data_IF_510140115086
#
_entry.id   IF_510140115086
#
_cell.length_a   1.000
_cell.length_b   1.000
_cell.length_c   1.000
_cell.angle_alpha   90.00
_cell.angle_beta   90.00
_cell.angle_gamma   90.00
#
_symmetry.space_group_name_H-M   'P 1'
#
loop_
_entity.id
_entity.type
_entity.pdbx_description
1 polymer ?
#
# COMPACT_ATOMS: atom_id res chain seq x y z
N UNK A 1 15.43 -38.78 -87.14
CA UNK A 1 14.51 -38.46 -87.10
C UNK A 1 14.58 -37.39 -85.28
N UNK A 2 14.14 -35.88 -86.09
CA UNK A 2 14.44 -35.03 -85.03
C UNK A 2 13.29 -35.03 -84.06
N UNK A 3 13.89 -35.04 -82.63
CA UNK A 3 12.35 -34.34 -81.67
C UNK A 3 12.46 -32.96 -81.27
N UNK A 4 11.88 -32.16 -81.87
CA UNK A 4 11.80 -30.42 -81.44
C UNK A 4 11.31 -30.44 -79.94
N UNK A 5 12.08 -30.13 -79.07
CA UNK A 5 11.29 -30.08 -77.47
C UNK A 5 11.30 -28.68 -77.61
N UNK A 6 9.72 -27.96 -77.51
CA UNK A 6 8.98 -26.81 -76.80
C UNK A 6 10.12 -25.79 -75.99
N UNK A 7 10.12 -24.62 -76.48
CA UNK A 7 10.28 -23.18 -75.26
C UNK A 7 9.65 -23.50 -73.93
N UNK A 8 10.25 -23.56 -72.99
CA UNK A 8 9.49 -23.12 -71.80
C UNK A 8 9.56 -21.92 -71.70
N UNK A 9 8.86 -21.16 -71.79
CA UNK A 9 8.57 -19.40 -71.26
C UNK A 9 8.33 -19.42 -69.86
N UNK A 10 9.95 -18.81 -69.51
CA UNK A 10 10.00 -18.64 -67.72
C UNK A 10 9.08 -17.26 -67.53
N UNK A 11 7.92 -17.54 -67.04
CA UNK A 11 7.38 -16.05 -66.18
C UNK A 11 7.96 -15.40 -65.42
N UNK A 12 8.63 -14.25 -65.72
CA UNK A 12 9.07 -12.76 -65.40
C UNK A 12 8.07 -12.45 -64.53
N UNK A 13 8.36 -12.88 -62.70
CA UNK A 13 7.35 -12.35 -61.98
C UNK A 13 8.02 -10.65 -61.87
N UNK A 14 7.61 -9.64 -61.91
CA UNK A 14 8.08 -8.06 -61.66
C UNK A 14 8.06 -7.83 -60.20
N UNK A 15 9.37 -7.96 -59.82
CA UNK A 15 10.00 -7.68 -58.54
C UNK A 15 9.69 -5.89 -57.60
N UNK A 16 8.40 -5.67 -57.73
CA UNK A 16 7.44 -4.42 -57.81
C UNK A 16 7.23 -4.94 -56.15
N UNK A 17 8.30 -4.63 -55.14
CA UNK A 17 8.48 -4.44 -53.52
C UNK A 17 8.89 -3.48 -53.08
N UNK A 18 9.17 -2.44 -53.68
CA UNK A 18 9.41 -1.24 -53.58
C UNK A 18 7.78 0.16 -53.29
N UNK A 19 7.54 -0.04 -51.94
CA UNK A 19 6.66 0.46 -51.45
C UNK A 19 6.01 0.36 -50.18
N UNK A 20 6.50 -0.93 -49.62
CA UNK A 20 5.78 -1.11 -48.06
C UNK A 20 6.96 -0.21 -47.30
N UNK A 21 6.65 1.11 -47.34
CA UNK A 21 7.33 1.61 -45.97
C UNK A 21 6.79 1.09 -44.67
N UNK A 22 7.54 0.20 -43.61
CA UNK A 22 6.98 -0.27 -42.64
C UNK A 22 7.12 1.40 -42.01
N UNK A 23 5.98 2.23 -41.18
CA UNK A 23 6.30 3.19 -40.45
C UNK A 23 6.25 2.76 -38.86
N UNK A 24 5.60 1.30 -38.88
CA UNK A 24 6.21 0.66 -37.34
C UNK A 24 7.15 -0.07 -37.14
N UNK A 25 8.61 0.15 -37.36
CA UNK A 25 10.01 -0.35 -37.18
C UNK A 25 10.37 0.45 -35.57
N UNK A 26 9.79 0.79 -34.65
CA UNK A 26 10.29 0.95 -33.42
C UNK A 26 11.75 1.03 -33.63
N UNK A 27 12.44 2.34 -33.76
CA UNK A 27 13.67 3.03 -33.12
C UNK A 27 14.66 1.90 -32.24
N UNK A 28 13.36 1.14 -31.10
CA UNK A 28 13.83 0.90 -29.85
C UNK A 28 15.18 -0.49 -30.13
N UNK A 29 14.91 -1.12 -30.76
CA UNK A 29 16.35 -2.38 -31.12
C UNK A 29 16.91 -1.70 -31.61
N UNK A 30 17.50 -0.46 -31.94
CA UNK A 30 19.12 0.33 -32.50
C UNK A 30 19.77 0.48 -30.99
N UNK A 31 18.71 0.67 -30.04
CA UNK A 31 19.55 1.08 -28.65
C UNK A 31 19.18 0.11 -27.59
N UNK A 32 18.83 -1.14 -28.40
CA UNK A 32 18.95 -2.16 -27.07
C UNK A 32 20.62 -2.92 -27.02
N UNK A 33 21.07 -2.51 -25.85
CA UNK A 33 21.71 -3.28 -25.22
C UNK A 33 23.23 -1.71 -24.86
N UNK A 34 22.81 -0.61 -25.66
CA UNK A 34 23.53 0.55 -25.27
C UNK A 34 22.92 1.02 -23.87
N UNK A 35 23.67 1.56 -23.36
CA UNK A 35 23.44 2.67 -21.69
C UNK A 35 22.42 3.84 -21.99
N UNK A 36 21.31 3.88 -21.85
CA UNK A 36 20.62 4.83 -22.06
C UNK A 36 20.97 6.08 -21.49
N UNK A 37 21.18 7.59 -22.41
CA UNK A 37 21.35 8.44 -22.07
C UNK A 37 20.59 9.17 -20.87
N UNK A 38 20.85 9.20 -19.50
CA UNK A 38 20.38 9.92 -18.95
C UNK A 38 19.67 11.44 -19.23
N UNK A 39 18.59 11.15 -20.47
CA UNK A 39 18.14 12.48 -20.72
C UNK A 39 17.46 12.84 -19.08
N UNK A 40 17.49 14.02 -18.57
CA UNK A 40 16.70 14.29 -17.54
C UNK A 40 15.11 14.57 -17.84
N UNK A 41 14.34 14.23 -17.16
CA UNK A 41 12.89 13.94 -17.38
C UNK A 41 12.30 15.32 -18.17
N UNK A 42 11.89 15.32 -19.14
CA UNK A 42 10.97 16.76 -19.48
C UNK A 42 10.35 17.29 -18.33
N UNK A 43 10.65 18.55 -18.33
CA UNK A 43 10.61 19.52 -16.86
C UNK A 43 9.19 20.00 -16.85
N UNK A 44 8.16 19.37 -15.86
CA UNK A 44 6.53 19.22 -15.80
C UNK A 44 6.60 20.36 -14.31
N UNK A 45 6.66 21.43 -15.02
CA UNK A 45 6.17 22.99 -14.03
C UNK A 45 4.84 22.41 -13.05
N UNK A 46 5.21 22.53 -11.85
CA UNK A 46 4.14 22.27 -11.30
C UNK A 46 2.17 23.16 -11.40
N UNK A 47 1.56 22.24 -11.55
CA UNK A 47 0.08 23.31 -11.78
C UNK A 47 0.17 24.83 -10.95
N UNK A 48 -0.38 25.37 -11.98
CA UNK A 48 -0.13 26.73 -11.87
C UNK A 48 -1.17 27.34 -10.47
N UNK A 49 -2.18 26.42 -10.45
CA UNK A 49 -3.34 26.87 -9.38
C UNK A 49 -3.16 25.46 -8.16
N UNK A 50 -2.80 25.54 -6.83
CA UNK A 50 -3.27 24.74 -6.04
C UNK A 50 -4.03 24.60 -5.08
N UNK A 51 -4.87 25.79 -5.52
CA UNK A 51 -6.20 26.17 -4.66
C UNK A 51 -7.25 25.46 -5.16
N UNK A 52 -7.50 24.95 -6.13
CA UNK A 52 -8.45 24.32 -6.87
C UNK A 52 -8.25 22.55 -7.11
N UNK A 53 -6.74 22.46 -6.12
CA UNK A 53 -6.36 20.53 -6.38
C UNK A 53 -7.05 19.61 -5.29
N UNK A 54 -7.61 19.06 -5.71
CA UNK A 54 -7.83 17.83 -4.52
C UNK A 54 -6.60 17.74 -3.84
N UNK A 55 -6.84 16.90 -2.17
CA UNK A 55 -5.68 16.72 -1.40
C UNK A 55 -5.14 15.42 -2.38
N UNK A 56 -6.08 14.56 -2.89
CA UNK A 56 -5.41 13.72 -3.35
C UNK A 56 -4.35 13.64 -4.47
N UNK A 57 -4.83 14.61 -5.11
CA UNK A 57 -3.57 15.41 -6.31
C UNK A 57 -2.26 16.17 -6.08
N UNK A 58 -2.50 16.93 -5.07
CA UNK A 58 -1.37 17.17 -4.21
C UNK A 58 -0.55 16.06 -4.27
N UNK A 59 -1.14 15.27 -3.09
CA UNK A 59 0.14 14.22 -2.68
C UNK A 59 0.31 13.16 -3.77
N UNK A 60 -0.27 13.03 -4.97
CA UNK A 60 0.56 12.49 -5.91
C UNK A 60 1.61 13.64 -6.75
N UNK A 61 1.50 15.19 -6.97
CA UNK A 61 2.25 15.80 -7.67
C UNK A 61 3.56 15.80 -6.74
N UNK A 62 3.23 15.80 -5.03
CA UNK A 62 4.46 15.56 -4.21
C UNK A 62 5.06 14.58 -4.35
N UNK A 63 4.39 13.21 -4.69
CA UNK A 63 5.48 12.29 -4.66
C UNK A 63 6.18 12.18 -6.27
N UNK A 64 5.61 12.60 -7.46
CA UNK A 64 6.50 12.66 -8.27
C UNK A 64 8.13 13.78 -8.58
N UNK A 65 7.36 14.57 -7.71
CA UNK A 65 8.61 15.53 -7.40
C UNK A 65 9.68 14.82 -6.47
N UNK A 66 9.09 13.30 -5.55
CA UNK A 66 10.90 13.20 -4.92
C UNK A 66 11.57 13.01 -5.73
N UNK A 67 12.76 13.51 -4.95
CA UNK A 67 14.38 13.58 -5.29
C UNK A 67 15.26 13.23 -4.23
N UNK A 68 16.00 11.76 -4.92
CA UNK A 68 16.73 10.94 -4.19
C UNK A 68 16.55 10.14 -2.84
N UNK A 69 17.36 9.72 -2.11
CA UNK A 69 16.82 8.75 -1.08
C UNK A 69 15.71 8.58 -0.46
N UNK A 70 14.58 7.86 -0.37
CA UNK A 70 13.43 8.18 0.27
C UNK A 70 13.29 6.90 1.28
N UNK A 71 12.68 7.24 2.50
CA UNK A 71 12.42 5.90 3.33
C UNK A 71 10.88 6.05 3.95
N UNK A 72 10.41 4.78 3.64
CA UNK A 72 9.08 4.78 4.30
C UNK A 72 8.97 3.72 4.95
N UNK A 73 7.55 3.36 5.65
CA UNK A 73 6.67 2.12 6.20
C UNK A 73 5.41 1.67 4.91
N UNK A 74 5.54 0.40 5.77
CA UNK A 74 4.32 -0.24 4.87
C UNK A 74 3.85 -1.05 6.07
N UNK A 75 2.18 -0.87 6.15
CA UNK A 75 1.34 -1.50 7.25
C UNK A 75 0.95 -2.67 6.66
N UNK A 76 1.08 -3.82 7.28
CA UNK A 76 0.32 -5.26 6.66
C UNK A 76 -0.63 -5.43 7.09
N UNK A 77 -1.70 -5.70 6.20
CA UNK A 77 -3.12 -6.28 6.79
C UNK A 77 -2.81 -6.97 8.51
N UNK A 78 -3.84 -6.44 9.45
CA UNK A 78 -4.08 -6.81 10.66
C UNK A 78 -4.66 -8.47 10.45
N UNK A 79 -5.44 -8.62 10.27
CA UNK A 79 -6.53 -9.89 9.91
C UNK A 79 -5.70 -11.10 10.15
N UNK A 80 -4.81 -10.96 9.47
CA UNK A 80 -3.55 -12.30 8.92
C UNK A 80 -2.58 -12.67 10.30
N UNK A 81 -2.19 -13.36 11.00
CA UNK A 81 -1.45 -13.76 11.90
C UNK A 81 -0.10 -14.40 11.03
N UNK A 82 0.76 -13.46 11.55
CA UNK A 82 2.05 -13.47 10.93
C UNK A 82 3.49 -13.58 11.97
N UNK A 83 4.00 -14.57 11.56
CA UNK A 83 5.62 -14.47 11.92
C UNK A 83 6.48 -13.92 11.69
N UNK A 84 7.74 -13.51 12.49
CA UNK A 84 8.88 -12.73 12.12
C UNK A 84 9.55 -13.09 10.73
N UNK A 85 9.13 -14.48 10.77
CA UNK A 85 9.95 -15.30 9.38
C UNK A 85 9.49 -14.77 8.29
N UNK A 86 7.96 -14.78 8.13
CA UNK A 86 6.80 -14.63 7.01
C UNK A 86 7.38 -13.34 6.90
N UNK A 87 7.44 -12.65 7.63
CA UNK A 87 7.78 -10.75 7.15
C UNK A 87 8.80 -10.93 6.59
N UNK A 88 9.62 -11.57 7.07
CA UNK A 88 11.18 -11.02 6.52
C UNK A 88 11.04 -12.37 5.41
N UNK A 89 10.44 -12.99 4.69
CA UNK A 89 10.18 -13.94 3.64
C UNK A 89 9.55 -12.71 2.56
N UNK A 90 8.95 -12.12 3.10
CA UNK A 90 7.30 -11.04 2.27
C UNK A 90 8.66 -9.96 1.94
N UNK A 91 9.47 -9.31 2.87
CA UNK A 91 10.16 -8.14 2.81
C UNK A 91 11.64 -8.60 1.55
N UNK A 92 11.94 -10.20 1.82
CA UNK A 92 13.21 -10.71 0.52
C UNK A 92 12.05 -10.72 -0.60
N UNK A 93 10.96 -11.43 -0.60
CA UNK A 93 10.06 -11.54 -1.94
C UNK A 93 10.12 -9.79 -2.33
N UNK A 94 9.31 -9.10 -1.96
CA UNK A 94 9.05 -7.86 -2.33
C UNK A 94 10.12 -6.96 -3.10
N UNK A 95 11.78 -7.19 -2.19
CA UNK A 95 12.95 -6.38 -2.75
C UNK A 95 13.23 -7.00 -4.07
N UNK A 96 12.99 -8.48 -4.28
CA UNK A 96 13.30 -9.21 -5.37
C UNK A 96 12.84 -9.08 -6.28
N UNK A 97 11.22 -8.96 -6.42
CA UNK A 97 10.53 -8.26 -7.48
C UNK A 97 11.05 -7.15 -7.97
N UNK A 98 10.95 -5.78 -6.69
CA UNK A 98 11.32 -4.74 -7.16
C UNK A 98 12.88 -4.61 -8.08
N UNK A 99 13.57 -5.03 -7.80
CA UNK A 99 14.73 -5.82 -8.34
C UNK A 99 14.36 -6.23 -10.16
N UNK A 100 14.05 -7.19 -10.17
CA UNK A 100 13.43 -7.27 -11.41
C UNK A 100 12.54 -6.43 -12.59
N UNK A 101 12.57 -5.40 -11.53
CA UNK A 101 11.84 -3.94 -12.29
C UNK A 101 12.65 -3.19 -12.30
N UNK A 102 13.82 -3.11 -12.35
CA UNK A 102 14.89 -2.58 -12.48
C UNK A 102 14.84 -1.55 -11.23
N UNK A 103 14.35 -1.68 -10.02
CA UNK A 103 14.08 -0.78 -8.93
C UNK A 103 15.27 -1.36 -7.83
N UNK A 104 15.91 -0.28 -7.66
CA UNK A 104 16.92 -0.27 -6.28
C UNK A 104 16.09 0.13 -4.62
N UNK A 105 15.38 -0.73 -4.55
CA UNK A 105 14.75 -0.89 -3.42
C UNK A 105 14.87 -1.92 -1.94
N UNK A 106 15.70 -1.39 -1.01
CA UNK A 106 15.49 -2.14 0.63
C UNK A 106 14.56 -2.54 1.19
N UNK A 107 13.94 -3.59 1.23
CA UNK A 107 12.99 -4.08 1.93
C UNK A 107 13.38 -4.46 3.36
N UNK A 108 12.69 -4.29 4.62
CA UNK A 108 13.40 -4.70 5.70
C UNK A 108 12.03 -5.22 6.96
N UNK A 109 11.85 -5.89 7.41
CA UNK A 109 10.90 -6.54 8.43
C UNK A 109 11.52 -5.35 9.40
N UNK A 110 10.12 -5.12 10.48
CA UNK A 110 10.58 -3.85 11.66
C UNK A 110 9.76 -5.15 12.64
N UNK A 111 8.44 -5.36 12.33
CA UNK A 111 7.69 -6.24 13.50
C UNK A 111 6.91 -6.72 13.01
N UNK A 112 5.68 -7.88 13.22
CA UNK A 112 4.68 -8.57 13.11
C UNK A 112 3.72 -8.08 11.95
N UNK A 113 3.81 -6.67 11.44
CA UNK A 113 2.40 -6.05 10.76
C UNK A 113 3.18 -4.95 9.85
N UNK A 114 4.45 -4.69 10.56
CA UNK A 114 5.24 -3.73 9.59
C UNK A 114 6.34 -4.01 9.04
N UNK A 115 6.60 -3.23 7.70
CA UNK A 115 7.95 -3.69 6.80
C UNK A 115 8.20 -1.87 6.69
N UNK A 116 9.61 -1.98 6.67
CA UNK A 116 10.28 -0.79 6.06
C UNK A 116 10.70 -0.98 4.94
N UNK A 117 10.49 0.40 3.75
CA UNK A 117 11.57 0.45 2.48
C UNK A 117 12.67 1.74 2.24
N UNK A 118 13.64 1.50 1.75
CA UNK A 118 14.16 2.39 1.32
C UNK A 118 14.77 2.48 -0.20
N UNK A 119 14.33 3.35 -0.64
CA UNK A 119 14.78 3.21 -2.00
C UNK A 119 15.92 4.56 -2.27
N UNK A 120 16.40 4.24 -3.38
CA UNK A 120 17.94 5.38 -3.70
C UNK A 120 17.46 5.94 -4.78
N UNK A 121 16.56 5.90 -5.41
CA UNK A 121 15.98 6.66 -6.42
C UNK A 121 14.50 7.09 -6.36
N UNK A 122 14.63 8.16 -5.76
CA UNK A 122 12.80 9.06 -5.46
C UNK A 122 11.96 8.53 -6.58
N UNK A 123 12.58 8.76 -7.96
CA UNK A 123 12.16 8.88 -8.87
C UNK A 123 10.83 7.92 -9.00
N UNK A 124 11.44 6.40 -8.96
CA UNK A 124 11.24 5.20 -8.42
C UNK A 124 9.57 5.23 -7.55
N UNK A 125 9.34 6.05 -6.76
CA UNK A 125 8.41 5.94 -5.76
C UNK A 125 7.27 5.65 -6.09
N UNK A 126 6.72 5.97 -6.96
CA UNK A 126 5.40 5.96 -7.56
C UNK A 126 5.12 4.25 -7.92
N UNK A 127 6.36 4.01 -8.74
CA UNK A 127 6.38 2.74 -9.03
C UNK A 127 5.91 1.77 -7.54
N UNK A 128 6.96 1.77 -7.06
CA UNK A 128 7.10 1.38 -5.34
C UNK A 128 5.56 1.05 -4.74
N UNK A 129 5.21 2.59 -4.50
CA UNK A 129 3.69 2.69 -3.92
C UNK A 129 2.71 1.74 -4.56
N UNK A 130 2.52 1.85 -6.09
CA UNK A 130 1.63 1.60 -6.83
C UNK A 130 1.48 -0.23 -6.32
N UNK A 131 2.86 -0.66 -6.77
CA UNK A 131 3.43 -2.24 -6.59
C UNK A 131 3.35 -3.02 -5.15
N UNK A 132 3.38 -1.96 -4.20
CA UNK A 132 3.04 -2.42 -2.71
C UNK A 132 1.60 -2.44 -2.91
N UNK A 133 0.68 -1.52 -2.98
CA UNK A 133 -0.58 -1.27 -2.52
C UNK A 133 -1.21 -2.31 -3.31
N UNK A 134 -0.82 -3.20 -4.73
CA UNK A 134 -1.24 -4.21 -5.19
C UNK A 134 -1.14 -5.33 -4.10
N UNK A 135 -0.15 -5.50 -3.49
CA UNK A 135 0.01 -6.75 -2.84
C UNK A 135 -0.97 -6.88 -1.89
N UNK A 136 -1.97 -8.13 -1.60
CA UNK A 136 -2.52 -8.58 -0.87
C UNK A 136 -2.47 -8.40 0.88
N UNK A 137 -1.12 -8.31 1.30
CA UNK A 137 -0.53 -8.08 2.18
C UNK A 137 -0.66 -6.55 2.85
N UNK A 138 -0.68 -5.78 1.97
CA UNK A 138 -0.45 -4.35 2.21
C UNK A 138 -1.78 -3.93 2.89
N UNK A 139 -1.64 -2.79 3.47
CA UNK A 139 -2.75 -1.77 3.48
C UNK A 139 -2.53 -0.53 3.72
N UNK A 140 -1.20 -0.25 4.34
CA UNK A 140 -1.35 1.42 4.38
C UNK A 140 0.51 1.41 4.00
N UNK A 141 0.81 2.16 2.97
CA UNK A 141 1.89 2.46 2.78
C UNK A 141 2.05 4.00 3.08
N UNK A 142 3.31 4.22 3.74
CA UNK A 142 3.69 5.71 4.30
C UNK A 142 5.16 6.21 3.89
N UNK A 143 4.80 7.32 3.47
CA UNK A 143 6.11 8.33 2.94
C UNK A 143 5.96 9.40 3.99
N UNK A 144 7.07 10.10 5.22
CA UNK A 144 6.62 11.01 5.74
C UNK A 144 5.47 10.86 6.70
N UNK A 145 4.98 12.16 6.30
CA UNK A 145 3.44 12.48 7.14
C UNK A 145 2.60 11.98 5.87
N UNK A 146 2.89 11.36 5.03
CA UNK A 146 1.99 10.97 4.11
C UNK A 146 1.20 9.24 3.86
N UNK A 147 0.05 9.42 4.04
CA UNK A 147 -0.29 7.87 3.87
C UNK A 147 -1.27 7.26 2.60
N UNK A 148 -0.85 6.24 1.85
CA UNK A 148 -2.04 5.80 1.03
C UNK A 148 -2.15 4.35 1.00
N UNK A 149 -3.62 4.07 0.70
CA UNK A 149 -4.47 2.81 0.80
C UNK A 149 -5.08 2.53 -0.47
N UNK A 150 -5.48 1.82 -0.35
CA UNK A 150 -6.19 1.21 -1.14
C UNK A 150 -7.55 1.50 -1.39
N UNK A 151 -8.43 2.23 -2.27
CA UNK A 151 -9.76 2.65 -2.35
C UNK A 151 -10.53 1.65 -1.44
N UNK A 152 -11.60 2.50 -0.65
CA UNK A 152 -12.20 1.35 0.26
C UNK A 152 -11.87 1.05 1.67
N UNK A 153 -10.08 0.98 1.84
CA UNK A 153 -9.79 0.38 3.14
C UNK A 153 -10.05 1.80 4.13
N UNK A 154 -10.73 1.74 5.30
CA UNK A 154 -10.93 2.73 6.29
C UNK A 154 -9.39 3.22 6.82
N UNK A 155 -9.33 4.35 7.26
CA UNK A 155 -8.33 4.68 8.34
C UNK A 155 -7.75 3.48 9.23
N UNK A 156 -6.08 3.85 9.52
CA UNK A 156 -6.01 2.42 10.89
C UNK A 156 -6.50 3.21 11.50
N UNK A 157 -6.51 4.43 12.48
CA UNK A 157 -7.05 4.97 12.97
C UNK A 157 -8.06 4.16 13.69
N UNK A 158 -9.36 3.99 12.63
CA UNK A 158 -10.43 3.46 12.81
C UNK A 158 -10.91 2.44 13.01
N UNK A 159 -9.56 1.39 12.98
CA UNK A 159 -9.68 -0.04 13.00
C UNK A 159 -8.81 0.03 14.33
N UNK A 160 -8.88 0.79 15.41
CA UNK A 160 -8.38 1.16 16.48
C UNK A 160 -9.53 0.80 17.56
N UNK A 161 -9.26 -0.59 18.37
CA UNK A 161 -11.08 -0.87 19.11
C UNK A 161 -10.59 -0.28 20.22
N UNK A 162 -11.81 1.17 20.79
CA UNK A 162 -12.17 1.91 21.48
C UNK A 162 -13.20 0.39 23.35
N UNK A 163 -12.66 1.57 24.38
CA UNK A 163 -13.08 0.19 25.05
C UNK A 163 -13.31 1.59 26.27
N UNK A 164 -14.57 1.65 26.92
CA UNK A 164 -15.03 2.33 28.21
C UNK A 164 -14.13 1.56 29.66
N UNK A 165 -14.25 0.53 29.45
CA UNK A 165 -14.15 -0.30 30.71
C UNK A 165 -12.07 -0.49 30.85
N UNK A 166 -11.40 0.66 32.03
CA UNK A 166 -10.27 0.44 32.40
C UNK A 166 -9.97 -0.15 32.69
N UNK A 167 -10.52 -1.49 33.63
CA UNK A 167 -10.25 -2.86 33.93
C UNK A 167 -10.30 -3.42 32.45
N UNK A 168 -11.02 -3.82 32.19
CA UNK A 168 -10.45 -4.60 30.88
C UNK A 168 -9.54 -4.10 29.52
N UNK A 169 -9.12 -3.00 29.64
CA UNK A 169 -7.69 -2.02 29.27
C UNK A 169 -6.98 -2.56 29.87
N UNK A 170 -6.80 -2.15 31.27
CA UNK A 170 -5.59 -2.89 32.20
C UNK A 170 -5.13 -4.54 32.16
N UNK A 171 -6.37 -5.05 32.05
CA UNK A 171 -6.54 -6.72 31.81
C UNK A 171 -6.13 -7.26 30.42
N UNK A 172 -6.13 -6.15 29.61
CA UNK A 172 -5.62 -6.74 28.21
C UNK A 172 -4.12 -6.52 28.12
N UNK A 173 -3.54 -5.63 28.67
CA UNK A 173 -2.08 -4.65 28.62
C UNK A 173 -1.29 -5.92 29.92
N UNK A 174 -2.08 -6.24 31.14
CA UNK A 174 -1.31 -6.64 32.22
C UNK A 174 -1.23 -7.90 32.10
N UNK A 175 -0.29 -8.78 32.39
CA UNK A 175 -0.17 -10.11 32.11
C UNK A 175 -0.16 -10.30 33.38
N UNK A 176 -0.47 -9.84 34.80
CA UNK A 176 -0.42 -10.20 36.05
C UNK A 176 -1.78 -11.42 36.47
N UNK A 177 -1.27 -12.51 36.73
CA UNK A 177 -2.49 -14.12 36.94
C UNK A 177 -3.18 -13.69 38.28
N UNK A 178 -4.20 -13.64 38.37
CA UNK A 178 -5.01 -13.60 39.71
C UNK A 178 -5.39 -14.90 39.38
N UNK A 179 -5.33 -16.29 39.99
CA UNK A 179 -6.19 -17.33 40.49
C UNK A 179 -7.35 -17.48 40.05
N UNK A 180 -8.64 -16.35 40.36
CA UNK A 180 -9.53 -16.59 40.54
C UNK A 180 -10.20 -16.25 38.90
N UNK A 181 -9.62 -15.67 37.70
CA UNK A 181 -10.35 -15.95 36.39
C UNK A 181 -9.40 -16.99 35.53
N UNK A 182 -9.71 -17.87 36.07
CA UNK A 182 -9.27 -19.17 34.94
C UNK A 182 -9.85 -19.62 33.73
N UNK A 183 -11.65 -19.19 34.17
CA UNK A 183 -12.60 -19.39 33.14
C UNK A 183 -12.63 -18.56 32.26
N UNK A 184 -12.10 -17.26 32.20
CA UNK A 184 -12.13 -15.93 31.64
C UNK A 184 -10.93 -16.29 29.96
N UNK A 185 -9.74 -17.32 30.62
CA UNK A 185 -8.29 -17.38 30.03
C UNK A 185 -8.64 -17.23 28.64
N UNK A 186 -9.28 -18.13 27.84
CA UNK A 186 -9.22 -18.69 26.91
C UNK A 186 -9.29 -17.60 25.56
N UNK A 187 -10.34 -16.48 26.07
CA UNK A 187 -10.89 -15.87 25.59
C UNK A 187 -10.24 -14.03 24.66
N UNK A 188 -9.44 -14.07 26.16
CA UNK A 188 -8.33 -13.15 26.78
C UNK A 188 -6.84 -13.10 26.16
N UNK A 189 -6.92 -14.40 25.93
CA UNK A 189 -5.48 -14.56 24.92
C UNK A 189 -5.34 -13.96 23.58
N UNK A 190 -6.34 -14.15 23.05
CA UNK A 190 -6.31 -13.84 21.58
C UNK A 190 -5.89 -12.00 21.94
N UNK A 191 -6.89 -11.65 22.19
CA UNK A 191 -6.53 -10.14 22.68
C UNK A 191 -5.17 -9.61 22.94
N UNK A 192 -4.82 -9.80 24.21
CA UNK A 192 -3.59 -9.81 25.13
C UNK A 192 -2.28 -10.51 23.42
N UNK A 193 -2.35 -11.24 22.75
CA UNK A 193 -1.47 -11.47 21.16
C UNK A 193 -1.61 -10.47 20.74
N UNK A 194 -2.55 -9.71 20.45
CA UNK A 194 -2.70 -8.68 19.18
C UNK A 194 -2.28 -7.44 19.95
N UNK A 195 -2.31 -7.65 20.97
CA UNK A 195 -2.02 -6.02 21.86
C UNK A 195 -0.28 -6.08 22.21
N UNK A 196 -0.03 -6.98 22.38
CA UNK A 196 1.53 -7.17 22.60
C UNK A 196 1.88 -7.40 21.33
N UNK A 197 1.79 -8.29 20.43
CA UNK A 197 2.20 -7.86 19.17
C UNK A 197 2.29 -6.56 18.29
N UNK A 198 1.67 -5.58 19.39
CA UNK A 198 1.48 -4.42 18.49
C UNK A 198 0.63 -3.95 17.26
N UNK A 199 -0.06 -5.58 17.08
CA UNK A 199 -1.08 -5.16 15.87
C UNK A 199 -2.36 -4.01 15.90
N UNK A 200 -2.55 -3.72 17.17
CA UNK A 200 -4.14 -2.58 17.85
C UNK A 200 -3.27 -1.96 18.64
N UNK A 201 -3.57 -0.92 19.32
CA UNK A 201 -4.03 -0.09 20.41
C UNK A 201 -5.27 -0.54 20.49
N UNK A 202 -5.31 -0.23 22.26
CA UNK A 202 -6.82 -0.22 23.09
C UNK A 202 -7.05 1.23 23.24
N UNK A 203 -7.22 2.47 23.01
CA UNK A 203 -8.02 3.40 23.23
C UNK A 203 -9.09 3.29 24.23
N UNK A 204 -9.11 4.26 25.72
CA UNK A 204 -10.05 4.41 26.71
C UNK A 204 -10.70 5.57 25.55
N UNK A 205 -12.37 5.53 26.05
CA UNK A 205 -13.18 6.24 26.00
C UNK A 205 -13.60 7.10 27.10
N UNK A 206 -13.35 8.30 27.09
CA UNK A 206 -14.02 9.03 28.41
C UNK A 206 -15.28 9.12 28.54
N UNK A 207 -15.99 9.12 29.90
CA UNK A 207 -16.93 8.57 30.34
C UNK A 207 -18.01 9.90 29.87
N UNK A 208 -17.76 10.74 29.39
CA UNK A 208 -18.50 11.89 28.55
C UNK A 208 -18.54 12.03 27.28
N UNK A 209 -17.76 11.07 26.80
CA UNK A 209 -17.86 11.09 25.22
C UNK A 209 -18.58 9.61 24.79
N UNK A 210 -19.25 9.33 25.74
CA UNK A 210 -19.76 7.49 25.47
C UNK A 210 -21.40 7.63 24.84
N UNK A 211 -21.39 7.51 23.91
CA UNK A 211 -23.01 7.65 23.36
C UNK A 211 -23.90 6.26 23.69
N UNK A 212 -23.10 5.25 24.08
CA UNK A 212 -23.58 3.83 24.70
C UNK A 212 -24.59 4.04 25.67
N UNK A 213 -23.86 5.41 26.79
CA UNK A 213 -24.35 5.44 28.55
C UNK A 213 -25.81 5.84 28.50
N UNK A 214 -26.55 6.37 26.74
CA UNK A 214 -27.90 6.84 26.83
C UNK A 214 -28.35 5.63 26.76
N UNK A 215 -28.02 4.21 26.02
CA UNK A 215 -28.44 2.63 26.00
C UNK A 215 -28.58 2.09 27.24
N UNK A 216 -27.71 2.59 28.06
CA UNK A 216 -26.98 1.35 29.09
C UNK A 216 -26.93 2.08 30.52
N UNK A 217 -27.34 3.36 30.05
CA UNK A 217 -27.35 4.01 32.17
C UNK A 217 -28.53 5.23 32.24
N UNK A 218 -28.88 5.35 33.66
CA UNK A 218 -29.87 6.33 33.41
C UNK A 218 -29.20 8.01 33.77
N UNK A 219 -29.30 8.66 32.79
CA UNK A 219 -28.81 10.07 32.78
C UNK A 219 -29.35 10.78 32.58
N UNK A 220 -28.70 11.94 33.09
CA UNK A 220 -29.53 13.18 33.14
C UNK A 220 -29.73 13.86 32.25
N UNK A 221 -30.90 14.88 31.51
CA UNK A 221 -31.81 15.42 30.59
C UNK A 221 -30.21 15.97 29.71
N UNK A 222 -29.32 16.94 29.92
CA UNK A 222 -28.57 17.42 29.68
C UNK A 222 -27.54 16.45 28.86
N UNK A 223 -26.90 15.25 29.91
CA UNK A 223 -26.00 13.95 29.33
C UNK A 223 -26.44 13.33 28.27
N UNK A 224 -27.67 13.22 28.03
CA UNK A 224 -28.72 11.89 27.54
C UNK A 224 -29.00 12.81 26.07
N UNK A 225 -28.94 13.84 25.81
CA UNK A 225 -29.45 15.21 24.72
C UNK A 225 -28.02 15.16 24.05
N UNK A 226 -26.93 15.05 24.70
CA UNK A 226 -25.34 15.07 23.92
C UNK A 226 -25.08 13.50 23.34
N UNK A 227 -25.55 12.73 24.32
CA UNK A 227 -25.21 11.24 23.61
C UNK A 227 -25.97 11.07 22.60
N UNK A 228 -27.33 11.60 22.21
CA UNK A 228 -28.05 11.41 21.40
C UNK A 228 -27.81 11.99 19.84
N UNK A 229 -27.16 13.63 20.48
CA UNK A 229 -26.16 14.45 19.71
C UNK A 229 -25.09 13.43 19.06
N UNK A 230 -24.20 13.12 19.69
CA UNK A 230 -23.28 12.12 19.45
C UNK A 230 -23.68 11.12 18.43
N UNK A 231 -24.88 9.96 18.72
CA UNK A 231 -25.02 9.27 17.82
C UNK A 231 -25.74 9.77 16.51
N UNK A 232 -25.78 10.41 16.26
CA UNK A 232 -26.42 11.60 15.13
C UNK A 232 -27.89 10.90 15.04
N UNK A 233 -28.46 10.43 15.88
CA UNK A 233 -29.92 10.35 16.09
C UNK A 233 -31.16 11.50 16.91
N UNK A 234 -30.87 12.81 16.48
CA UNK A 234 -31.35 14.22 16.36
C UNK A 234 -31.89 14.90 14.90
#
# INVERSE_FOLDING_TARGET
MVFRAAEAKKVHIPDELEDVVDEEEDEEWKTWGKPKPKVPPPFDPPPDDLSTLSPLHIQEEMLKRHMGTAMGFVKLRLDVRRSKDEITSIAEKWTKLLRTGSISAKIMAVDVSTIMFIIEDGQSIAEVKDFILEQPEAYEFKLGQQAFRRPGDPPVETLVPHCDSQSAIALAKNRVFHSKSKHKEVRYHVVRDILASKRIELVKVHKDENPVDALTQRLASERFAHCIEMMGVG
#
